data_IF_373259556901
#
_entry.id   IF_373259556901
#
_cell.length_a   1.000
_cell.length_b   1.000
_cell.length_c   1.000
_cell.angle_alpha   90.00
_cell.angle_beta   90.00
_cell.angle_gamma   90.00
#
_symmetry.space_group_name_H-M   'P 1'
#
loop_
_entity.id
_entity.type
_entity.pdbx_description
1 polymer ?
#
# COMPACT_ATOMS: atom_id res chain seq x y z
N UNK A 1 -8.05 -13.62 -9.77
CA UNK A 1 -7.25 -12.90 -9.07
C UNK A 1 -6.49 -12.15 -10.12
N UNK A 2 -5.69 -10.84 -9.81
CA UNK A 2 -4.56 -10.13 -10.55
C UNK A 2 -3.49 -10.32 -10.80
N UNK A 3 -3.83 -11.04 -11.85
CA UNK A 3 -2.35 -11.28 -12.58
C UNK A 3 -1.27 -10.45 -12.97
N UNK A 4 -1.47 -9.12 -13.16
CA UNK A 4 -0.60 -8.50 -13.20
C UNK A 4 0.13 -8.25 -12.18
N UNK A 5 -0.33 -8.05 -11.11
CA UNK A 5 0.76 -7.85 -9.85
C UNK A 5 1.38 -8.67 -9.64
N UNK A 6 1.50 -10.14 -9.61
CA UNK A 6 2.28 -11.29 -9.70
C UNK A 6 3.42 -11.32 -11.31
N UNK A 7 3.10 -10.43 -11.79
CA UNK A 7 3.86 -9.95 -13.69
C UNK A 7 4.67 -8.57 -12.89
N UNK A 8 4.99 -8.38 -11.68
CA UNK A 8 5.49 -6.49 -11.36
C UNK A 8 6.81 -7.10 -11.01
N UNK A 9 8.05 -6.19 -11.46
CA UNK A 9 9.21 -6.34 -10.80
C UNK A 9 9.67 -6.62 -9.75
N UNK A 10 8.58 -5.32 -8.90
CA UNK A 10 8.61 -5.15 -7.10
C UNK A 10 6.98 -4.96 -7.03
N UNK A 11 6.60 -5.08 -6.08
CA UNK A 11 5.14 -4.47 -5.14
C UNK A 11 5.64 -3.93 -4.17
N UNK A 12 5.43 -2.50 -4.13
CA UNK A 12 5.33 -1.70 -2.82
C UNK A 12 4.08 -1.92 -1.84
N UNK A 13 4.50 -2.03 -0.74
CA UNK A 13 3.03 -2.22 0.34
C UNK A 13 3.40 -1.60 1.72
N UNK A 14 2.35 -0.96 1.87
CA UNK A 14 2.60 0.41 2.93
C UNK A 14 1.63 -0.43 3.88
N UNK A 15 2.36 -0.45 5.18
CA UNK A 15 1.65 -0.69 6.64
C UNK A 15 1.02 0.53 7.34
N UNK A 16 0.35 0.24 7.78
CA UNK A 16 0.30 1.17 9.11
C UNK A 16 0.15 1.07 10.49
N UNK A 17 0.18 1.77 11.53
CA UNK A 17 0.09 1.72 12.92
C UNK A 17 -0.91 2.51 13.57
N UNK A 18 -1.93 2.37 13.73
CA UNK A 18 -3.14 3.35 13.94
C UNK A 18 -2.62 4.03 15.06
N UNK A 19 -1.90 3.37 16.50
CA UNK A 19 -2.27 4.21 17.21
C UNK A 19 -0.98 5.74 17.18
N UNK A 20 -0.43 5.53 15.73
CA UNK A 20 0.63 6.93 15.69
C UNK A 20 -0.20 7.97 15.17
N UNK A 21 -1.34 7.75 14.99
CA UNK A 21 -2.19 8.64 14.34
C UNK A 21 -3.03 9.23 15.06
N UNK A 22 -3.88 7.94 16.19
CA UNK A 22 -5.39 8.08 16.64
C UNK A 22 -5.19 9.13 18.27
N UNK A 23 -3.63 9.07 18.59
CA UNK A 23 -3.61 9.82 19.73
C UNK A 23 -3.81 11.22 19.32
N UNK A 24 -3.48 11.82 18.02
CA UNK A 24 -3.59 12.52 17.75
C UNK A 24 -4.77 13.39 16.74
N UNK A 25 -5.32 12.64 16.11
CA UNK A 25 -6.76 12.41 15.17
C UNK A 25 -8.17 12.18 15.82
N UNK A 26 -7.92 10.93 16.98
CA UNK A 26 -8.92 10.33 17.48
C UNK A 26 -10.01 9.38 16.53
N UNK A 27 -10.96 9.56 16.26
CA UNK A 27 -12.07 8.99 15.40
C UNK A 27 -11.38 9.31 13.89
N UNK A 28 -10.94 10.57 13.52
CA UNK A 28 -10.16 10.97 12.35
C UNK A 28 -9.50 10.42 11.60
N UNK A 29 -8.44 9.29 12.47
CA UNK A 29 -7.11 8.56 12.31
C UNK A 29 -7.47 8.35 10.84
N UNK A 30 -8.52 6.92 10.88
CA UNK A 30 -8.58 6.43 9.77
C UNK A 30 -8.30 7.04 8.08
N UNK A 31 -9.58 8.35 8.23
CA UNK A 31 -9.37 9.29 7.42
C UNK A 31 -8.00 9.89 7.04
N UNK A 32 -6.97 10.44 7.63
CA UNK A 32 -5.95 10.76 7.80
C UNK A 32 -4.60 9.48 7.15
N UNK A 33 -4.43 8.20 7.94
CA UNK A 33 -4.55 7.15 7.59
C UNK A 33 -4.75 6.81 6.14
N UNK A 34 -5.36 6.75 5.40
CA UNK A 34 -6.02 6.68 4.34
C UNK A 34 -5.56 7.63 3.28
N UNK A 35 -5.35 8.63 3.31
CA UNK A 35 -4.72 10.17 2.93
C UNK A 35 -3.44 10.19 2.01
N UNK A 36 -2.68 9.83 3.63
CA UNK A 36 -1.07 9.65 3.43
C UNK A 36 -0.67 8.64 2.94
N UNK A 37 -1.32 7.36 3.01
CA UNK A 37 -1.50 6.67 2.20
C UNK A 37 -1.95 6.77 1.05
N UNK A 38 -2.82 7.37 0.29
CA UNK A 38 -3.13 7.75 -0.79
C UNK A 38 -1.89 8.63 -1.61
N UNK A 39 -1.83 9.51 -0.61
CA UNK A 39 -0.36 10.52 -0.85
C UNK A 39 0.98 9.75 -1.76
N UNK A 40 1.69 8.62 -0.81
CA UNK A 40 2.50 8.06 -0.89
C UNK A 40 1.94 7.48 -1.98
N UNK A 41 1.01 6.80 -2.05
CA UNK A 41 1.22 5.73 -3.32
C UNK A 41 1.13 6.85 -5.23
N UNK A 42 0.09 7.81 -5.02
CA UNK A 42 0.24 8.81 -5.92
C UNK A 42 1.87 9.16 -6.39
N UNK A 43 2.48 9.43 -5.65
CA UNK A 43 4.17 9.85 -5.63
C UNK A 43 4.92 8.77 -6.59
N UNK A 44 4.23 7.60 -5.95
CA UNK A 44 4.73 6.24 -6.56
C UNK A 44 4.28 6.20 -8.55
N UNK A 45 3.26 6.77 -8.75
CA UNK A 45 2.18 6.96 -9.86
C UNK A 45 3.30 7.74 -10.56
N UNK A 46 3.57 8.62 -9.87
CA UNK A 46 4.31 9.34 -10.57
C UNK A 46 5.51 9.53 -11.09
N UNK A 47 6.44 8.91 -10.11
CA UNK A 47 7.58 8.38 -10.38
C UNK A 47 7.73 7.47 -11.23
N UNK A 48 6.92 6.74 -11.09
CA UNK A 48 6.68 5.55 -12.23
C UNK A 48 7.02 5.86 -13.64
N UNK A 49 5.28 7.11 -13.93
CA UNK A 49 5.50 7.76 -15.23
C UNK A 49 7.01 8.56 -15.82
N UNK A 50 7.39 9.33 -14.80
CA UNK A 50 8.98 10.01 -15.07
C UNK A 50 10.22 8.91 -15.52
N UNK A 51 9.46 7.57 -15.24
CA UNK A 51 10.54 6.64 -15.92
C UNK A 51 10.60 5.52 -16.42
N UNK A 52 8.99 5.71 -17.31
CA UNK A 52 8.34 5.17 -18.28
C UNK A 52 8.12 3.70 -17.59
N UNK A 53 7.81 3.78 -16.39
CA UNK A 53 7.78 2.37 -15.63
C UNK A 53 5.98 2.51 -15.46
N UNK A 54 4.98 1.42 -14.95
CA UNK A 54 3.55 1.05 -14.69
C UNK A 54 3.06 0.94 -13.32
N UNK A 55 2.25 1.29 -13.27
CA UNK A 55 1.97 0.69 -11.00
C UNK A 55 0.15 1.13 -11.26
N UNK A 56 -0.05 0.05 -10.62
CA UNK A 56 -1.26 0.01 -10.07
C UNK A 56 -1.69 -0.70 -9.03
N UNK A 57 -2.25 0.96 -8.60
CA UNK A 57 -2.46 0.74 -6.50
C UNK A 57 -3.75 -0.42 -6.49
N UNK A 58 -3.90 -1.25 -5.66
CA UNK A 58 -4.74 -2.50 -5.28
C UNK A 58 -4.84 -2.42 -3.97
N UNK A 59 -5.94 -2.38 -2.94
CA UNK A 59 -6.39 -2.73 -2.60
C UNK A 59 -7.09 -4.20 -2.03
N UNK A 60 -7.65 -4.72 -3.03
CA UNK A 60 -7.83 -6.26 -3.13
C UNK A 60 -6.95 -7.23 -3.16
N UNK A 61 -6.31 -7.65 -2.24
CA UNK A 61 -5.60 -8.71 -1.71
C UNK A 61 -6.15 -9.32 -0.11
N UNK A 62 -5.40 -10.39 -0.27
CA UNK A 62 -5.51 -11.03 1.26
C UNK A 62 -4.72 -10.89 2.18
N UNK A 63 -5.46 -10.44 3.03
CA UNK A 63 -5.14 -9.21 4.46
C UNK A 63 -3.77 -10.33 5.09
N UNK A 64 -4.62 -11.34 5.71
CA UNK A 64 -4.17 -12.34 6.49
C UNK A 64 -2.86 -12.96 6.30
N UNK A 65 -2.54 -13.40 4.69
CA UNK A 65 -1.70 -13.93 3.75
C UNK A 65 -0.58 -12.51 3.82
N UNK A 66 -0.73 -11.18 3.51
CA UNK A 66 -0.16 -10.24 3.26
C UNK A 66 0.50 -9.59 4.68
N UNK A 67 0.35 -9.92 5.85
CA UNK A 67 0.36 -9.25 6.94
C UNK A 67 1.47 -10.31 7.31
N UNK A 68 1.20 -12.13 7.29
CA UNK A 68 2.19 -12.89 7.77
C UNK A 68 3.21 -12.98 6.78
N UNK A 69 3.26 -12.32 5.13
CA UNK A 69 4.95 -12.65 4.59
C UNK A 69 5.88 -10.94 5.07
N UNK A 70 5.05 -9.82 5.88
CA UNK A 70 5.71 -8.70 5.88
C UNK A 70 6.00 -9.27 7.94
N UNK A 71 5.62 -9.99 8.34
CA UNK A 71 5.74 -10.58 9.77
C UNK A 71 5.30 -9.97 10.76
N UNK A 72 4.17 -8.97 10.46
CA UNK A 72 3.44 -8.33 11.23
C UNK A 72 1.96 -8.63 11.61
N UNK A 73 1.30 -8.19 12.77
CA UNK A 73 0.37 -8.84 13.83
C UNK A 73 -0.65 -8.51 12.81
N UNK A 74 -1.11 -7.78 11.70
CA UNK A 74 -2.50 -7.65 11.37
C UNK A 74 -3.46 -7.04 12.35
N UNK A 75 -3.00 -6.58 13.22
CA UNK A 75 -3.74 -5.65 14.69
C UNK A 75 -3.16 -4.42 14.89
N UNK A 76 -1.99 -4.32 15.74
CA UNK A 76 -1.52 -2.89 15.78
C UNK A 76 -0.47 -2.93 14.62
N UNK A 77 0.27 -3.59 13.79
CA UNK A 77 0.26 -2.71 12.46
C UNK A 77 -0.35 -3.92 11.39
N UNK A 78 -0.95 -3.54 10.31
CA UNK A 78 -1.69 -4.42 9.25
C UNK A 78 -1.35 -3.45 7.82
N UNK A 79 -1.00 -4.60 6.71
CA UNK A 79 -1.07 -4.02 5.06
C UNK A 79 -2.33 -2.84 5.10
N UNK A 80 -2.11 -2.21 4.52
CA UNK A 80 -3.19 -0.88 4.36
C UNK A 80 -3.21 -0.29 2.60
N UNK A 81 -2.56 -0.84 1.84
CA UNK A 81 -2.11 -0.55 0.59
C UNK A 81 -0.99 -1.50 -0.20
N UNK A 82 -1.04 -1.31 -1.08
CA UNK A 82 -0.35 -2.45 -2.55
C UNK A 82 -0.34 -1.38 -3.76
N UNK A 83 1.38 -1.54 -4.04
CA UNK A 83 0.98 -0.91 -5.79
C UNK A 83 2.23 -1.81 -6.27
N UNK A 84 2.06 -2.91 -7.28
CA UNK A 84 3.25 -3.62 -7.97
C UNK A 84 3.38 -2.31 -9.46
N UNK A 85 4.92 -2.48 -9.77
CA UNK A 85 5.55 -1.59 -10.52
C UNK A 85 6.27 -2.52 -11.10
N UNK A 86 5.93 -2.02 -12.91
CA UNK A 86 6.73 -2.65 -13.71
C UNK A 86 6.81 -2.21 -14.73
N UNK A 87 7.23 -3.02 -15.76
CA UNK A 87 7.55 -2.17 -17.48
C UNK A 87 6.33 -2.35 -17.98
N UNK A 88 5.72 -1.01 -18.47
CA UNK A 88 4.43 -0.98 -19.25
C UNK A 88 4.38 -1.98 -20.63
N UNK A 89 4.19 -2.93 -20.92
CA UNK A 89 4.47 -4.03 -21.71
C UNK A 89 3.17 -4.89 -22.47
#
# INVERSE_FOLDING_TARGET
GQSFAGKSAVTFIWTTIPARMEWRYGRASYKVIALDAGHVCQNLYLACEAIGAGTCAIAAYDQEFADSVLGIDGVEEFTIYMAPVGKVQ
#
